data_IF_963964681441
#
_entry.id   IF_963964681441
#
_cell.length_a   1.000
_cell.length_b   1.000
_cell.length_c   1.000
_cell.angle_alpha   90.00
_cell.angle_beta   90.00
_cell.angle_gamma   90.00
#
_symmetry.space_group_name_H-M   'P 1'
#
loop_
_entity.id
_entity.type
_entity.pdbx_description
1 polymer ?
#
# COMPACT_ATOMS: atom_id res chain seq x y z
N UNK A 1 -71.39 -71.65 -5.15
CA UNK A 1 -70.01 -70.63 -4.67
C UNK A 1 -69.28 -71.42 -4.19
N UNK A 2 -67.77 -71.36 -5.04
CA UNK A 2 -66.25 -71.74 -3.90
C UNK A 2 -65.12 -71.18 -4.74
N UNK A 3 -64.35 -70.25 -4.06
CA UNK A 3 -63.18 -69.37 -4.44
C UNK A 3 -62.03 -70.20 -4.98
N UNK A 4 -61.92 -70.27 -6.15
CA UNK A 4 -60.30 -70.36 -5.95
C UNK A 4 -59.63 -69.81 -5.89
N UNK A 5 -58.50 -70.08 -5.08
CA UNK A 5 -57.21 -69.18 -4.13
C UNK A 5 -56.19 -69.76 -5.52
N UNK A 6 -55.79 -68.16 -6.24
CA UNK A 6 -54.26 -68.25 -6.86
C UNK A 6 -53.36 -68.56 -6.22
N UNK A 7 -52.43 -69.99 -7.28
CA UNK A 7 -51.19 -69.89 -6.53
C UNK A 7 -50.35 -69.16 -6.45
N UNK A 8 -49.50 -68.52 -5.61
CA UNK A 8 -48.16 -67.43 -5.67
C UNK A 8 -47.33 -67.96 -6.16
N UNK A 9 -47.02 -67.31 -7.12
CA UNK A 9 -45.85 -67.37 -7.40
C UNK A 9 -44.62 -66.82 -6.81
N UNK A 10 -43.63 -67.08 -7.06
CA UNK A 10 -42.35 -66.78 -6.64
C UNK A 10 -41.69 -66.88 -4.80
N UNK A 11 -42.04 -68.21 -4.51
CA UNK A 11 -40.43 -68.60 -3.77
C UNK A 11 -39.11 -68.57 -4.85
N UNK A 12 -38.49 -67.33 -4.88
CA UNK A 12 -37.43 -67.31 -5.03
C UNK A 12 -36.24 -67.84 -4.02
N UNK A 13 -35.12 -68.61 -4.04
CA UNK A 13 -34.55 -69.04 -3.10
C UNK A 13 -33.26 -68.57 -3.16
N UNK A 14 -33.74 -66.97 -2.92
CA UNK A 14 -32.63 -66.18 -2.85
C UNK A 14 -32.88 -65.56 -1.15
N UNK A 15 -32.75 -66.36 -0.03
CA UNK A 15 -32.66 -65.61 1.01
C UNK A 15 -31.11 -64.88 1.14
N UNK A 16 -30.31 -64.59 0.33
CA UNK A 16 -29.20 -64.28 0.70
C UNK A 16 -28.76 -63.85 1.82
N UNK A 17 -27.78 -64.50 2.61
CA UNK A 17 -27.43 -64.61 3.82
C UNK A 17 -26.87 -62.56 3.89
N UNK A 18 -27.68 -62.46 5.14
CA UNK A 18 -27.96 -61.58 5.88
C UNK A 18 -26.55 -61.21 6.64
N UNK A 19 -25.31 -60.08 5.56
CA UNK A 19 -24.10 -60.25 5.65
C UNK A 19 -24.09 -59.32 7.04
N UNK A 20 -23.52 -59.64 8.29
CA UNK A 20 -23.61 -58.94 9.71
C UNK A 20 -23.03 -57.90 9.32
N UNK A 21 -23.07 -56.59 9.72
CA UNK A 21 -22.69 -55.54 9.48
C UNK A 21 -22.15 -55.21 10.82
N UNK A 22 -20.41 -55.44 10.06
CA UNK A 22 -19.11 -55.21 10.90
C UNK A 22 -19.27 -53.79 11.85
N UNK A 23 -18.95 -54.48 13.35
CA UNK A 23 -19.18 -53.63 14.38
C UNK A 23 -18.52 -52.15 14.06
N UNK A 24 -18.48 -51.22 14.58
CA UNK A 24 -17.64 -50.11 14.52
C UNK A 24 -15.87 -50.31 15.19
N UNK A 25 -15.07 -50.49 13.74
CA UNK A 25 -13.52 -50.91 14.06
C UNK A 25 -13.02 -49.49 14.05
N UNK A 26 -12.57 -49.34 15.05
CA UNK A 26 -11.59 -47.57 15.22
C UNK A 26 -10.29 -48.26 14.91
N UNK A 27 -10.02 -48.45 13.83
CA UNK A 27 -8.41 -48.35 12.98
C UNK A 27 -8.27 -47.15 12.18
N UNK A 28 -6.83 -46.68 12.07
CA UNK A 28 -6.43 -45.42 11.91
C UNK A 28 -7.32 -44.60 10.66
N UNK A 29 -8.02 -45.54 9.78
CA UNK A 29 -8.85 -45.46 8.99
C UNK A 29 -9.93 -45.16 8.94
N UNK A 30 -10.40 -45.01 9.72
CA UNK A 30 -12.22 -44.86 10.20
C UNK A 30 -11.89 -43.78 11.50
N UNK A 31 -11.21 -43.24 11.93
CA UNK A 31 -11.59 -42.20 12.38
C UNK A 31 -11.08 -41.08 11.68
N UNK A 32 -12.49 -39.96 12.01
CA UNK A 32 -12.89 -38.91 11.51
C UNK A 32 -11.49 -37.89 11.54
N UNK A 33 -10.81 -37.55 10.53
CA UNK A 33 -9.81 -36.61 10.16
C UNK A 33 -9.97 -35.71 11.72
N UNK A 34 -9.62 -35.22 11.95
CA UNK A 34 -8.88 -34.63 13.46
C UNK A 34 -9.22 -32.84 12.44
N UNK A 35 -9.48 -31.68 13.28
CA UNK A 35 -9.34 -30.66 12.92
C UNK A 35 -7.79 -30.17 11.57
N UNK A 36 -6.93 -31.07 12.19
CA UNK A 36 -5.81 -30.81 11.35
C UNK A 36 -5.17 -32.38 10.24
N UNK A 37 -5.61 -32.60 9.01
CA UNK A 37 -5.35 -33.23 8.10
C UNK A 37 -3.55 -33.51 8.55
N UNK A 38 -3.73 -35.19 8.72
CA UNK A 38 -2.18 -35.44 9.16
C UNK A 38 -1.67 -35.40 6.97
N UNK A 39 -0.77 -34.58 6.83
CA UNK A 39 0.08 -34.98 5.71
C UNK A 39 0.28 -36.35 5.75
N UNK A 40 -0.02 -36.96 4.80
CA UNK A 40 0.67 -38.51 4.79
C UNK A 40 1.18 -38.80 3.43
N UNK A 41 2.44 -38.71 3.37
CA UNK A 41 3.34 -39.39 2.89
C UNK A 41 3.07 -40.61 1.59
N UNK A 42 2.00 -40.75 1.04
CA UNK A 42 2.27 -41.80 -0.08
C UNK A 42 2.67 -40.72 -1.15
N UNK A 43 3.60 -41.90 -1.52
CA UNK A 43 4.16 -41.38 -3.04
C UNK A 43 2.85 -41.36 -3.85
N UNK A 44 2.46 -39.96 -4.70
CA UNK A 44 1.49 -39.78 -6.26
C UNK A 44 2.23 -40.76 -7.08
N UNK A 45 0.89 -42.00 -7.36
CA UNK A 45 0.84 -43.04 -8.38
C UNK A 45 0.90 -41.50 -9.60
N UNK A 46 1.71 -41.76 -10.96
CA UNK A 46 1.61 -41.21 -12.28
C UNK A 46 0.58 -41.37 -13.27
N UNK A 47 -0.50 -40.39 -12.93
CA UNK A 47 -1.46 -39.93 -13.98
C UNK A 47 -0.97 -38.22 -14.50
N UNK A 48 -1.16 -38.24 -15.79
CA UNK A 48 -0.96 -37.20 -16.14
C UNK A 48 -2.38 -36.49 -16.30
N UNK A 49 -2.05 -35.18 -15.36
CA UNK A 49 -3.02 -34.51 -14.76
C UNK A 49 -2.37 -33.33 -14.90
N UNK A 50 -3.72 -32.26 -15.84
CA UNK A 50 -3.52 -30.80 -15.99
C UNK A 50 -2.66 -30.02 -14.78
N UNK A 51 -1.77 -29.40 -14.26
CA UNK A 51 -1.17 -28.80 -13.87
C UNK A 51 -2.43 -27.60 -13.13
N UNK A 52 -2.33 -27.70 -12.19
CA UNK A 52 -3.64 -26.83 -11.00
C UNK A 52 -2.79 -25.33 -11.12
N UNK A 53 -3.65 -24.72 -10.71
CA UNK A 53 -3.82 -23.14 -10.12
C UNK A 53 -2.43 -23.56 -8.87
N UNK A 54 -2.69 -23.87 -7.73
CA UNK A 54 -2.14 -24.45 -6.47
C UNK A 54 -0.94 -25.03 -6.53
N UNK A 55 -0.34 -25.71 -7.66
CA UNK A 55 0.63 -26.43 -8.22
C UNK A 55 2.12 -24.99 -8.52
N UNK A 56 1.17 -24.35 -8.82
CA UNK A 56 2.07 -22.85 -10.16
C UNK A 56 2.08 -22.18 -9.02
N UNK A 57 1.53 -21.56 -8.09
CA UNK A 57 1.24 -20.96 -6.71
C UNK A 57 3.17 -21.76 -5.86
N UNK A 58 2.89 -23.21 -5.89
CA UNK A 58 3.83 -23.56 -5.20
C UNK A 58 5.27 -23.46 -5.83
N UNK A 59 5.29 -23.56 -7.22
CA UNK A 59 6.23 -23.66 -7.98
C UNK A 59 6.92 -22.15 -7.86
N UNK A 60 6.12 -21.15 -8.18
CA UNK A 60 6.52 -19.58 -7.65
C UNK A 60 7.06 -19.51 -6.45
N UNK A 61 6.31 -20.05 -5.32
CA UNK A 61 6.94 -19.79 -3.97
C UNK A 61 8.31 -20.36 -3.86
N UNK A 62 8.86 -21.47 -4.70
CA UNK A 62 9.86 -22.74 -4.69
C UNK A 62 10.72 -21.82 -5.18
N UNK A 63 10.46 -20.81 -6.15
CA UNK A 63 11.88 -20.07 -7.18
C UNK A 63 11.97 -18.87 -6.38
N UNK A 64 10.67 -18.06 -5.51
CA UNK A 64 11.37 -17.18 -4.60
C UNK A 64 12.46 -17.26 -3.79
N UNK A 65 11.73 -18.37 -3.05
CA UNK A 65 12.53 -18.97 -1.93
C UNK A 65 14.19 -19.16 -2.29
N UNK A 66 14.74 -20.04 -3.62
CA UNK A 66 15.75 -19.83 -4.55
C UNK A 66 16.68 -18.51 -4.72
N UNK A 67 15.82 -17.69 -4.95
CA UNK A 67 16.12 -16.68 -5.63
C UNK A 67 16.68 -15.70 -4.47
N UNK A 68 15.79 -15.58 -3.24
CA UNK A 68 16.24 -14.98 -1.89
C UNK A 68 17.28 -15.80 -1.13
N UNK A 69 17.56 -17.15 -1.25
CA UNK A 69 18.65 -17.96 -0.91
C UNK A 69 20.07 -17.60 -1.73
N UNK A 70 19.59 -17.22 -2.56
CA UNK A 70 20.78 -16.79 -3.92
C UNK A 70 21.68 -15.79 -3.73
N UNK A 71 20.75 -14.42 -3.47
CA UNK A 71 20.95 -12.87 -3.26
C UNK A 71 21.62 -12.82 -1.63
N UNK A 72 21.18 -13.72 -0.59
CA UNK A 72 21.83 -13.96 0.65
C UNK A 72 23.55 -14.78 0.67
N UNK A 73 23.90 -15.15 -0.13
CA UNK A 73 25.22 -16.11 -0.56
C UNK A 73 25.72 -14.64 -1.02
N UNK A 74 25.24 -14.18 -2.75
CA UNK A 74 25.64 -13.12 -3.13
C UNK A 74 26.56 -11.92 -2.16
N UNK A 75 25.45 -11.61 -1.26
CA UNK A 75 26.10 -10.79 0.16
C UNK A 75 26.87 -11.00 0.49
N UNK A 76 27.02 -12.19 0.98
CA UNK A 76 27.98 -13.02 2.23
C UNK A 76 29.16 -13.05 1.38
N UNK A 77 29.45 -13.40 -0.30
CA UNK A 77 30.54 -13.38 -0.40
C UNK A 77 30.55 -12.33 -1.13
N UNK A 78 30.34 -11.58 -1.10
CA UNK A 78 30.70 -9.76 -1.33
C UNK A 78 30.93 -9.13 0.04
N UNK A 79 30.56 -9.07 0.76
CA UNK A 79 31.31 -9.22 2.42
C UNK A 79 32.45 -9.61 2.57
N UNK A 80 33.08 -10.89 2.24
CA UNK A 80 34.09 -11.72 2.32
C UNK A 80 34.84 -11.20 1.82
N UNK A 81 34.74 -11.12 -0.09
CA UNK A 81 35.29 -10.35 -0.44
C UNK A 81 35.95 -8.57 -0.46
N UNK A 82 34.78 -7.71 0.32
CA UNK A 82 35.09 -6.91 0.39
C UNK A 82 36.39 -6.93 1.30
N UNK A 83 36.02 -7.77 2.72
CA UNK A 83 37.19 -8.27 4.10
C UNK A 83 38.55 -8.27 3.47
N UNK A 84 38.16 -9.57 2.34
CA UNK A 84 39.43 -10.06 1.68
C UNK A 84 40.08 -8.82 0.95
N UNK A 85 39.63 -7.99 0.05
CA UNK A 85 40.09 -6.81 -0.70
C UNK A 85 40.26 -5.78 0.60
N UNK A 86 39.85 -5.68 1.53
CA UNK A 86 40.33 -4.47 2.70
C UNK A 86 41.84 -4.28 3.18
N UNK A 87 42.56 -5.24 2.59
CA UNK A 87 44.34 -5.00 2.73
C UNK A 87 44.88 -5.03 1.52
N UNK A 88 44.41 -4.96 0.19
CA UNK A 88 45.44 -4.89 -0.51
C UNK A 88 44.96 -4.31 -1.93
N UNK A 89 43.12 -3.85 -2.24
CA UNK A 89 43.11 -3.11 -3.82
C UNK A 89 42.05 -1.97 -3.22
N UNK A 90 43.06 -0.66 -2.85
CA UNK A 90 42.79 0.39 -3.34
C UNK A 90 42.96 0.99 -4.70
N UNK A 91 41.88 0.50 -5.89
CA UNK A 91 42.07 1.55 -7.27
C UNK A 91 43.08 2.38 -7.05
N UNK A 92 43.84 3.10 -6.91
CA UNK A 92 45.27 4.23 -7.08
C UNK A 92 44.01 4.98 -8.30
N UNK A 93 42.96 5.71 -7.71
CA UNK A 93 42.20 7.14 -8.21
C UNK A 93 43.98 7.99 -8.88
N UNK A 94 42.84 8.00 -10.58
CA UNK A 94 44.46 8.61 -11.11
C UNK A 94 44.15 10.42 -10.96
N UNK A 95 44.92 11.02 -10.45
CA UNK A 95 45.08 12.16 -10.05
C UNK A 95 44.52 13.01 -10.72
N UNK A 96 43.68 13.60 -11.42
CA UNK A 96 43.50 14.24 -12.78
C UNK A 96 42.14 15.24 -12.14
N UNK A 97 41.22 15.16 -11.30
CA UNK A 97 40.01 16.05 -11.01
C UNK A 97 39.84 16.47 -9.46
N UNK A 98 40.82 17.61 -9.03
CA UNK A 98 40.34 18.19 -7.75
C UNK A 98 39.27 19.23 -7.90
N UNK A 99 37.94 18.63 -7.79
CA UNK A 99 36.87 19.68 -7.46
C UNK A 99 36.26 19.48 -5.74
N UNK A 100 35.91 20.49 -5.03
CA UNK A 100 35.53 20.83 -4.50
C UNK A 100 34.74 19.31 -3.00
N UNK A 101 35.39 20.15 -1.81
CA UNK A 101 34.68 19.35 -0.76
C UNK A 101 33.20 19.59 -0.69
N UNK A 102 32.38 18.76 -0.78
CA UNK A 102 30.53 18.95 0.27
C UNK A 102 29.87 17.19 -0.22
N UNK A 103 30.22 17.08 1.20
CA UNK A 103 29.19 16.00 1.58
C UNK A 103 30.07 14.95 2.46
N UNK A 104 30.27 15.52 3.82
CA UNK A 104 30.83 14.41 4.85
C UNK A 104 29.17 13.95 4.80
N UNK A 105 29.53 12.12 5.36
CA UNK A 105 28.82 11.24 5.98
C UNK A 105 28.05 11.40 7.10
N UNK A 106 27.10 12.12 7.87
CA UNK A 106 26.65 11.22 8.90
C UNK A 106 26.26 9.78 8.71
N UNK A 107 27.57 9.29 9.72
CA UNK A 107 27.56 8.22 10.35
C UNK A 107 27.90 7.69 11.65
N UNK A 108 26.71 7.83 12.69
CA UNK A 108 27.27 7.35 13.95
C UNK A 108 27.63 6.60 14.74
N UNK A 109 29.18 6.61 14.88
CA UNK A 109 30.02 6.07 15.97
C UNK A 109 30.43 6.72 16.99
N UNK A 110 29.88 6.13 18.15
CA UNK A 110 30.22 6.52 19.36
C UNK A 110 31.63 6.72 19.59
N UNK A 111 32.37 7.15 20.27
CA UNK A 111 33.56 7.35 21.18
C UNK A 111 33.62 8.70 22.42
N UNK A 112 33.47 8.29 23.48
CA UNK A 112 34.30 8.79 24.98
C UNK A 112 34.59 9.99 25.13
N UNK A 113 34.71 10.33 25.90
CA UNK A 113 34.95 11.62 26.57
C UNK A 113 36.23 11.77 27.41
N UNK A 114 37.21 12.67 26.49
CA UNK A 114 38.15 13.13 27.27
C UNK A 114 38.78 14.58 26.88
N UNK A 115 39.30 15.53 28.07
CA UNK A 115 39.42 16.63 28.20
C UNK A 115 40.31 16.75 27.38
N UNK A 116 40.17 18.09 26.48
CA UNK A 116 41.89 18.51 26.11
C UNK A 116 41.34 20.13 25.78
N UNK A 117 42.10 21.17 26.82
CA UNK A 117 42.53 22.21 26.53
C UNK A 117 42.81 23.18 25.52
N UNK A 118 42.55 24.23 24.85
CA UNK A 118 43.01 24.75 23.91
C UNK A 118 41.93 25.90 23.24
N UNK A 119 42.71 27.12 23.99
CA UNK A 119 43.38 28.12 23.92
C UNK A 119 42.83 29.20 23.06
N UNK A 120 42.38 30.78 23.57
CA UNK A 120 41.83 31.62 23.19
C UNK A 120 42.29 32.39 21.58
N UNK A 121 41.36 31.98 20.64
CA UNK A 121 41.53 33.36 19.44
C UNK A 121 40.01 34.05 19.41
N UNK A 122 39.63 35.44 19.89
CA UNK A 122 38.96 36.29 19.74
C UNK A 122 38.59 36.85 18.50
N UNK A 123 37.64 36.21 17.85
CA UNK A 123 37.10 37.10 16.39
C UNK A 123 36.45 38.46 16.76
N UNK A 124 37.34 39.49 16.04
CA UNK A 124 36.49 40.96 15.98
C UNK A 124 35.30 40.67 15.77
N UNK A 125 34.35 41.45 16.50
CA UNK A 125 32.84 42.19 16.16
C UNK A 125 32.62 42.73 15.22
N UNK A 126 32.36 42.79 13.64
CA UNK A 126 32.13 43.20 12.88
C UNK A 126 30.21 43.93 13.31
N UNK A 127 30.79 45.50 13.18
CA UNK A 127 29.76 46.54 13.16
C UNK A 127 28.67 46.48 12.66
N UNK A 128 26.97 46.59 12.99
CA UNK A 128 25.82 46.06 11.73
C UNK A 128 25.96 47.89 11.56
N UNK A 129 25.51 48.43 10.49
CA UNK A 129 24.95 49.76 9.87
C UNK A 129 23.39 50.07 9.97
N UNK A 130 23.23 50.58 11.30
CA UNK A 130 21.97 51.42 11.07
C UNK A 130 21.32 51.85 9.99
N UNK A 131 20.44 51.46 9.32
CA UNK A 131 19.96 52.32 8.13
C UNK A 131 18.75 52.74 8.94
N UNK A 132 18.84 53.95 8.64
CA UNK A 132 18.21 55.42 8.59
C UNK A 132 17.41 55.18 7.50
N UNK A 133 15.49 54.95 8.07
CA UNK A 133 14.93 54.96 6.64
C UNK A 133 14.14 56.70 6.14
N UNK A 134 14.15 57.27 5.48
CA UNK A 134 13.33 58.75 5.66
C UNK A 134 11.92 58.38 5.26
N UNK A 135 11.57 59.17 5.72
CA UNK A 135 9.93 59.36 5.62
C UNK A 135 9.81 60.54 4.45
N UNK A 136 8.69 60.05 3.90
CA UNK A 136 7.87 61.37 2.89
C UNK A 136 6.83 61.75 3.53
N UNK A 137 6.45 62.75 3.20
CA UNK A 137 5.43 63.95 2.88
C UNK A 137 5.35 65.01 2.01
N UNK A 138 4.22 65.34 1.46
CA UNK A 138 2.66 65.05 1.70
C UNK A 138 2.44 65.37 0.03
N UNK A 139 0.82 65.01 0.10
CA UNK A 139 -0.24 64.64 -1.33
C UNK A 139 -0.13 65.83 -2.43
N UNK A 140 -0.85 65.93 -3.50
CA UNK A 140 -2.36 66.58 -3.51
C UNK A 140 -3.03 65.53 -3.98
N UNK A 141 -4.66 65.78 -3.21
CA UNK A 141 -5.62 65.99 -3.25
C UNK A 141 -6.17 65.05 -4.85
N UNK A 142 -7.70 63.93 -4.31
CA UNK A 142 -8.60 63.49 -5.03
C UNK A 142 -9.57 63.15 -3.89
N UNK A 143 -10.88 63.16 -4.22
CA UNK A 143 -12.34 63.60 -4.07
C UNK A 143 -12.59 62.54 -2.62
N UNK A 144 -13.49 62.71 -1.80
CA UNK A 144 -14.09 61.92 -1.00
C UNK A 144 -15.11 60.53 -1.58
N UNK A 145 -15.15 59.31 -0.48
CA UNK A 145 -16.90 59.77 0.51
C UNK A 145 -16.01 59.39 2.05
N UNK A 146 -16.78 60.15 2.53
CA UNK A 146 -16.68 59.87 4.19
C UNK A 146 -17.12 58.76 5.11
N UNK A 147 -15.97 57.65 5.21
CA UNK A 147 -16.55 56.66 6.28
C UNK A 147 -16.05 56.71 7.82
N UNK A 148 -16.48 57.20 8.18
CA UNK A 148 -16.32 57.46 10.12
C UNK A 148 -14.58 57.25 10.95
N UNK A 149 -13.56 57.82 10.55
CA UNK A 149 -12.68 58.46 11.42
C UNK A 149 -12.76 57.78 13.04
N UNK A 150 -13.04 56.70 12.98
CA UNK A 150 -13.57 56.00 14.17
C UNK A 150 -11.63 55.96 14.87
N UNK A 151 -11.16 56.53 15.56
CA UNK A 151 -9.91 56.62 16.20
C UNK A 151 -9.42 55.28 15.79
N UNK A 152 -8.34 55.45 15.25
CA UNK A 152 -6.86 54.58 15.05
C UNK A 152 -6.00 54.50 16.63
N UNK A 153 -7.06 53.84 17.11
CA UNK A 153 -6.40 54.08 19.05
C UNK A 153 -6.80 52.59 19.48
N UNK A 154 -7.53 51.72 18.86
CA UNK A 154 -7.88 50.42 18.96
C UNK A 154 -6.75 49.39 18.17
N UNK A 155 -5.59 49.85 18.04
CA UNK A 155 -4.79 49.06 17.16
C UNK A 155 -3.55 48.39 18.07
N UNK A 156 -3.64 48.32 19.65
CA UNK A 156 -2.44 47.45 20.12
C UNK A 156 -2.97 46.69 21.10
N UNK A 157 -3.69 45.55 20.19
CA UNK A 157 -4.00 44.62 20.49
C UNK A 157 -2.55 43.64 21.14
N UNK A 158 -2.34 43.93 21.89
CA UNK A 158 -0.77 42.75 22.53
C UNK A 158 -1.19 41.51 22.07
N UNK A 159 -1.07 40.91 20.92
CA UNK A 159 -1.34 39.87 20.44
C UNK A 159 -0.74 38.91 21.27
N UNK A 160 -1.71 38.10 22.15
CA UNK A 160 -0.94 37.08 23.00
C UNK A 160 0.24 36.16 22.42
N UNK A 161 0.78 36.59 23.57
CA UNK A 161 2.23 35.66 23.13
C UNK A 161 2.16 34.60 22.92
N UNK A 162 2.04 33.47 22.12
CA UNK A 162 2.22 32.00 21.80
C UNK A 162 2.73 31.34 23.37
N UNK A 163 2.38 30.79 24.07
CA UNK A 163 2.35 29.88 24.47
C UNK A 163 3.67 29.29 24.33
N UNK A 164 4.46 29.57 25.32
CA UNK A 164 5.53 28.36 24.83
C UNK A 164 5.68 27.26 25.09
N UNK A 165 5.92 25.92 24.08
CA UNK A 165 5.59 24.63 24.52
C UNK A 165 6.72 23.83 24.79
N UNK A 166 6.61 23.44 25.93
CA UNK A 166 8.05 22.89 26.44
C UNK A 166 8.61 21.43 25.37
N UNK A 167 9.80 21.64 25.40
CA UNK A 167 10.25 20.57 23.65
C UNK A 167 9.69 21.07 22.28
N UNK A 168 10.17 22.43 22.55
CA UNK A 168 9.02 23.14 21.29
C UNK A 168 10.24 22.45 19.80
N UNK A 169 10.88 21.37 19.76
CA UNK A 169 12.28 20.69 19.16
C UNK A 169 11.09 19.76 18.38
N UNK A 170 10.73 18.52 19.34
CA UNK A 170 10.41 17.39 19.96
C UNK A 170 8.84 17.58 19.70
N UNK A 171 8.13 18.60 19.62
CA UNK A 171 6.84 18.79 19.07
C UNK A 171 7.07 19.32 17.70
N UNK A 172 7.82 19.74 16.98
CA UNK A 172 8.06 20.44 15.98
C UNK A 172 8.60 19.04 14.91
N UNK A 173 9.00 18.17 15.34
CA UNK A 173 9.35 16.65 15.06
C UNK A 173 8.38 15.72 15.41
N UNK A 174 7.54 15.83 15.76
CA UNK A 174 6.17 14.89 15.98
C UNK A 174 5.13 15.55 15.05
N UNK A 175 5.08 16.64 14.79
CA UNK A 175 4.10 17.43 14.08
C UNK A 175 4.56 17.09 12.22
N UNK A 176 6.29 16.80 12.08
CA UNK A 176 6.45 16.81 10.97
C UNK A 176 5.94 15.26 10.57
N UNK A 177 6.28 14.35 11.32
CA UNK A 177 5.54 12.96 11.65
C UNK A 177 4.44 12.84 11.25
N UNK A 178 4.01 13.28 12.26
CA UNK A 178 2.11 12.90 11.90
C UNK A 178 1.86 13.81 10.05
N UNK A 179 2.31 15.06 9.80
CA UNK A 179 2.18 15.73 8.74
C UNK A 179 2.48 14.37 7.36
N UNK A 180 3.86 13.40 7.59
CA UNK A 180 4.34 12.77 6.64
C UNK A 180 3.79 11.22 6.23
N UNK A 181 2.85 10.76 7.84
CA UNK A 181 2.30 10.08 7.61
C UNK A 181 0.35 10.21 7.24
N UNK A 182 0.27 11.46 7.15
CA UNK A 182 -1.46 11.94 6.67
C UNK A 182 -0.57 12.15 5.34
N UNK A 183 0.35 12.50 4.75
CA UNK A 183 0.42 12.49 3.35
C UNK A 183 0.65 11.06 2.87
N UNK A 184 1.03 10.45 3.31
CA UNK A 184 1.41 9.06 2.90
C UNK A 184 0.07 8.08 2.77
N UNK A 185 -1.13 8.88 4.06
CA UNK A 185 -2.31 8.26 3.96
C UNK A 185 -3.12 8.71 2.78
N UNK A 186 -2.66 9.81 2.93
CA UNK A 186 -3.89 10.92 1.91
C UNK A 186 -3.55 10.51 0.47
N UNK A 187 -2.03 9.82 0.03
CA UNK A 187 -1.56 9.53 -0.83
C UNK A 187 -2.56 8.25 -1.64
N UNK A 188 -2.11 7.47 -0.37
CA UNK A 188 -3.51 5.79 -0.40
C UNK A 188 -4.47 6.37 -0.79
N UNK A 189 -5.32 7.29 -0.31
CA UNK A 189 -6.65 7.38 -0.69
C UNK A 189 -7.11 8.00 -1.74
N UNK A 190 -6.33 8.93 -2.27
CA UNK A 190 -6.07 9.49 -3.71
C UNK A 190 -6.54 8.24 -4.33
N UNK A 191 -5.18 7.44 -4.33
CA UNK A 191 -5.03 6.30 -5.38
C UNK A 191 -6.62 5.25 -5.10
N UNK A 192 -7.00 4.69 -4.20
CA UNK A 192 -8.12 4.27 -3.84
C UNK A 192 -9.32 4.91 -4.44
N UNK A 193 -9.58 6.67 -3.97
CA UNK A 193 -10.38 7.18 -4.78
C UNK A 193 -10.52 7.22 -6.08
N UNK A 194 -9.45 7.27 -7.09
CA UNK A 194 -8.99 7.24 -8.28
C UNK A 194 -9.39 5.85 -9.21
N UNK A 195 -9.29 4.87 -8.22
CA UNK A 195 -9.32 3.66 -8.78
C UNK A 195 -10.92 3.00 -8.80
N UNK A 196 -11.64 3.87 -7.25
CA UNK A 196 -13.08 3.29 -7.17
C UNK A 196 -13.84 4.75 -8.11
N UNK A 197 -13.57 5.80 -8.64
CA UNK A 197 -14.17 6.50 -9.06
C UNK A 197 -14.27 5.62 -11.12
N UNK A 198 -13.06 5.28 -10.88
CA UNK A 198 -13.18 4.19 -12.58
C UNK A 198 -14.01 3.01 -12.38
N UNK A 199 -13.75 2.36 -11.37
CA UNK A 199 -14.75 1.38 -11.12
C UNK A 199 -15.76 1.71 -11.06
N UNK A 200 -16.67 2.81 -10.74
CA UNK A 200 -18.53 3.17 -10.56
C UNK A 200 -18.27 3.70 -11.66
N UNK A 201 -17.43 4.47 -12.57
CA UNK A 201 -18.24 5.11 -13.75
C UNK A 201 -18.18 3.69 -14.80
N UNK A 202 -17.49 2.60 -14.80
CA UNK A 202 -17.70 1.60 -15.36
C UNK A 202 -18.67 0.80 -14.98
N UNK A 203 -19.19 0.38 -13.57
CA UNK A 203 -20.39 0.52 -13.50
C UNK A 203 -21.32 0.62 -13.45
N UNK A 204 -21.37 2.09 -13.42
CA UNK A 204 -22.84 2.99 -13.41
C UNK A 204 -22.92 2.71 -15.46
N UNK A 205 -21.79 3.03 -16.50
CA UNK A 205 -22.18 2.78 -17.67
C UNK A 205 -23.00 1.32 -17.71
N UNK A 206 -22.34 0.09 -17.33
CA UNK A 206 -22.62 -1.16 -17.43
C UNK A 206 -24.07 -0.87 -16.85
N UNK A 207 -24.64 -0.65 -15.82
CA UNK A 207 -26.24 -0.43 -14.90
C UNK A 207 -27.18 0.31 -16.37
N UNK A 208 -26.29 1.24 -16.32
CA UNK A 208 -27.17 1.85 -17.60
C UNK A 208 -27.44 1.30 -19.05
N UNK A 209 -26.46 0.55 -19.53
CA UNK A 209 -26.54 -0.01 -20.49
C UNK A 209 -27.62 -1.43 -20.45
N UNK A 210 -27.18 -1.76 -19.39
CA UNK A 210 -27.87 -3.18 -18.86
C UNK A 210 -29.79 -2.58 -18.93
N UNK A 211 -29.62 -1.19 -18.11
CA UNK A 211 -31.37 -0.56 -17.92
C UNK A 211 -31.83 -0.59 -19.34
N UNK A 212 -30.81 0.04 -20.21
CA UNK A 212 -31.19 0.13 -21.50
C UNK A 212 -31.87 -0.82 -22.97
N UNK A 213 -30.92 -2.05 -22.22
CA UNK A 213 -30.94 -3.69 -22.53
C UNK A 213 -32.47 -4.14 -21.95
N UNK A 214 -32.75 -3.28 -20.72
CA UNK A 214 -34.13 -4.19 -20.41
C UNK A 214 -35.32 -3.89 -21.38
N UNK A 215 -35.73 -5.11 -21.69
CA UNK A 215 -36.37 -4.76 -22.48
C UNK A 215 -37.97 -4.37 -22.18
N UNK A 216 -38.83 -3.77 -23.29
CA UNK A 216 -40.39 -2.99 -22.55
C UNK A 216 -41.46 -4.90 -22.31
N UNK A 217 -42.50 -4.24 -21.84
CA UNK A 217 -42.92 -5.04 -20.84
C UNK A 217 -43.53 -6.53 -21.92
N UNK A 218 -42.99 -6.28 -23.22
CA UNK A 218 -43.11 -7.22 -24.67
C UNK A 218 -41.89 -8.16 -24.55
N UNK A 219 -41.28 -7.66 -23.51
CA UNK A 219 -39.84 -8.38 -23.63
C UNK A 219 -38.32 -7.50 -25.33
N UNK A 220 -39.46 -7.08 -25.89
CA UNK A 220 -38.03 -6.23 -26.71
C UNK A 220 -37.50 -5.09 -26.63
N UNK A 221 -36.54 -5.05 -27.02
CA UNK A 221 -35.34 -3.95 -26.83
C UNK A 221 -35.68 -2.81 -27.54
N UNK A 222 -35.47 -1.57 -26.90
CA UNK A 222 -35.65 -0.70 -27.40
C UNK A 222 -34.54 -0.01 -27.94
N UNK A 223 -34.24 0.00 -29.32
CA UNK A 223 -32.86 0.51 -29.53
C UNK A 223 -32.74 2.51 -29.57
N UNK A 224 -33.85 2.48 -29.13
CA UNK A 224 -33.53 4.24 -28.69
C UNK A 224 -33.13 4.67 -27.55
N UNK A 225 -33.82 3.36 -26.76
CA UNK A 225 -32.56 3.90 -25.23
C UNK A 225 -31.09 3.24 -24.81
N UNK A 226 -30.95 2.30 -25.85
CA UNK A 226 -29.69 2.17 -25.69
C UNK A 226 -28.63 3.10 -26.63
N UNK A 227 -29.13 3.46 -27.89
CA UNK A 227 -28.53 5.14 -28.29
C UNK A 227 -28.26 5.96 -27.71
N UNK A 228 -28.99 6.57 -26.30
CA UNK A 228 -28.60 7.26 -25.59
C UNK A 228 -27.25 6.91 -24.93
N UNK A 229 -27.04 6.32 -24.43
CA UNK A 229 -26.17 5.34 -23.52
C UNK A 229 -24.62 5.29 -24.57
N UNK A 230 -25.07 4.54 -25.65
CA UNK A 230 -23.52 4.38 -26.67
C UNK A 230 -23.28 5.88 -27.16
N UNK A 231 -24.39 6.94 -27.40
CA UNK A 231 -23.57 8.43 -27.71
C UNK A 231 -23.02 9.09 -26.67
N UNK A 232 -23.57 8.68 -25.45
CA UNK A 232 -22.72 9.23 -24.09
C UNK A 232 -21.00 9.02 -24.29
N UNK A 233 -21.10 7.68 -24.73
CA UNK A 233 -19.61 6.72 -24.63
C UNK A 233 -18.75 7.28 -25.40
N UNK A 234 -19.56 7.76 -26.72
CA UNK A 234 -19.00 7.99 -28.07
C UNK A 234 -18.29 9.52 -27.93
N UNK A 235 -19.63 10.75 -27.34
CA UNK A 235 -19.05 11.79 -26.94
C UNK A 235 -17.89 11.98 -25.63
N UNK A 236 -17.48 11.09 -24.91
CA UNK A 236 -16.07 10.74 -24.36
C UNK A 236 -15.26 10.01 -24.41
N UNK A 237 -15.22 9.82 -25.29
CA UNK A 237 -14.49 8.74 -26.61
C UNK A 237 -13.52 10.00 -27.60
N UNK A 238 -14.58 10.86 -27.88
CA UNK A 238 -14.00 12.10 -28.86
C UNK A 238 -13.71 12.91 -28.43
N UNK A 239 -13.75 12.94 -26.79
CA UNK A 239 -13.57 14.44 -25.86
C UNK A 239 -12.23 14.19 -25.28
N UNK A 240 -11.67 12.85 -25.77
CA UNK A 240 -10.43 12.34 -24.78
C UNK A 240 -9.45 12.53 -26.07
#
# INVERSE_FOLDING_TARGET
MAITKRPRDNASTDRAAKKHKKGFIVGPQNLPDGTHRRKSTYAPVSSHGAVTHADNLSLTAIQIKRNLIEKAKLKKEYAKQKQQAGDDHQPKRPATYATTEDDEQDSPDEVDAEQGVQEEVKAPRQARPKRKSPSPAPAPVAEAPSENTESNLSGIHHSRRQKIIPFAKEHRAAQRQKRETEDRRAAYERSQQERAEKTEERERFRKAMAKARSGGKNGQRKLGRESTVLLDRIKRMVQQ
#
